data_IF_697282994735
#
_entry.id   IF_697282994735
#
_cell.length_a   1.000
_cell.length_b   1.000
_cell.length_c   1.000
_cell.angle_alpha   90.00
_cell.angle_beta   90.00
_cell.angle_gamma   90.00
#
_symmetry.space_group_name_H-M   'P 1'
#
loop_
_entity.id
_entity.type
_entity.pdbx_description
1 polymer ?
#
# COMPACT_ATOMS: atom_id res chain seq x y z
N UNK A 1 -53.46 -22.04 26.19
CA UNK A 1 -51.85 -22.23 25.48
C UNK A 1 -51.82 -22.03 23.97
N UNK A 2 -52.17 -20.73 23.53
CA UNK A 2 -51.72 -20.09 21.85
C UNK A 2 -51.24 -19.27 21.85
N UNK A 3 -50.99 -18.54 22.37
CA UNK A 3 -50.41 -16.86 22.43
C UNK A 3 -48.76 -16.44 22.29
N UNK A 4 -48.11 -17.81 23.57
CA UNK A 4 -46.49 -17.98 23.21
C UNK A 4 -45.93 -17.92 22.04
N UNK A 5 -46.61 -18.99 21.22
CA UNK A 5 -45.75 -19.48 20.10
C UNK A 5 -45.57 -18.55 18.90
N UNK A 6 -46.98 -17.87 18.73
CA UNK A 6 -47.01 -16.70 17.94
C UNK A 6 -46.02 -15.35 17.77
N UNK A 7 -45.90 -15.17 19.17
CA UNK A 7 -45.01 -13.95 20.16
C UNK A 7 -43.86 -14.43 20.04
N UNK A 8 -42.82 -15.86 20.10
CA UNK A 8 -41.71 -15.87 19.86
C UNK A 8 -41.26 -16.03 18.17
N UNK A 9 -42.17 -17.07 17.25
CA UNK A 9 -41.72 -16.66 15.99
C UNK A 9 -42.00 -15.61 15.74
N UNK A 10 -42.69 -14.25 16.12
CA UNK A 10 -42.82 -13.09 14.87
C UNK A 10 -41.39 -11.96 15.59
N UNK A 11 -41.07 -12.19 16.44
CA UNK A 11 -39.56 -12.31 17.41
C UNK A 11 -38.60 -12.27 16.81
N UNK A 12 -38.49 -13.60 16.23
CA UNK A 12 -37.48 -14.54 15.12
C UNK A 12 -37.66 -14.30 14.14
N UNK A 13 -38.64 -13.78 13.96
CA UNK A 13 -38.99 -13.06 12.24
C UNK A 13 -38.05 -11.74 11.80
N UNK A 14 -38.96 -10.92 13.11
CA UNK A 14 -38.06 -9.59 12.89
C UNK A 14 -36.83 -9.13 13.21
N UNK A 15 -35.95 -10.34 14.24
CA UNK A 15 -34.30 -10.38 14.29
C UNK A 15 -33.40 -10.85 13.24
N UNK A 16 -34.60 -11.76 12.46
CA UNK A 16 -33.83 -12.35 11.19
C UNK A 16 -33.91 -11.23 9.86
N UNK A 17 -34.54 -10.71 10.12
CA UNK A 17 -35.13 -8.83 9.19
C UNK A 17 -34.12 -7.85 9.20
N UNK A 18 -33.30 -7.81 10.34
CA UNK A 18 -32.90 -7.00 11.33
C UNK A 18 -31.11 -7.39 10.97
N UNK A 19 -31.24 -8.50 11.00
CA UNK A 19 -29.76 -9.15 10.61
C UNK A 19 -29.65 -9.14 9.13
N UNK A 20 -30.58 -9.31 8.27
CA UNK A 20 -30.40 -9.46 6.71
C UNK A 20 -30.15 -7.73 6.32
N UNK A 21 -30.57 -7.16 6.39
CA UNK A 21 -29.83 -5.71 6.23
C UNK A 21 -28.80 -4.90 7.16
N UNK A 22 -28.01 -5.41 7.99
CA UNK A 22 -26.73 -5.65 8.21
C UNK A 22 -25.46 -6.17 7.17
N UNK A 23 -25.71 -7.03 6.32
CA UNK A 23 -24.79 -7.65 5.92
C UNK A 23 -24.39 -6.63 3.91
N UNK A 24 -25.12 -5.58 4.17
CA UNK A 24 -24.91 -4.69 2.87
C UNK A 24 -24.33 -3.69 3.82
N UNK A 25 -22.69 -4.04 4.16
CA UNK A 25 -21.70 -2.96 3.87
C UNK A 25 -21.27 -2.73 2.86
N UNK A 26 -21.67 -2.83 1.37
CA UNK A 26 -21.07 -2.18 -0.03
C UNK A 26 -20.32 -1.21 1.09
N UNK A 27 -18.87 -1.66 0.55
CA UNK A 27 -17.38 -1.30 0.70
C UNK A 27 -18.20 -0.26 -0.50
N UNK A 28 -18.39 0.85 -0.28
CA UNK A 28 -18.23 2.14 -1.47
C UNK A 28 -16.97 2.65 -1.63
N UNK A 29 -16.58 1.44 -2.24
CA UNK A 29 -14.95 1.67 -3.19
C UNK A 29 -15.09 3.16 -3.69
N UNK A 30 -15.56 4.55 -3.09
CA UNK A 30 -15.07 5.61 -3.43
C UNK A 30 -13.88 5.43 -4.68
N UNK A 31 -14.62 6.48 -5.64
CA UNK A 31 -13.27 6.99 -6.48
C UNK A 31 -11.86 6.79 -5.91
N UNK A 32 -10.43 6.25 -6.02
CA UNK A 32 -9.35 5.81 -6.10
C UNK A 32 -8.71 6.86 -5.60
N UNK A 33 -8.31 7.48 -4.19
CA UNK A 33 -8.50 8.55 -4.22
C UNK A 33 -6.96 8.69 -3.70
N UNK A 34 -6.29 8.33 -4.60
CA UNK A 34 -4.53 7.97 -4.96
C UNK A 34 -4.30 7.42 -6.33
N UNK A 35 -3.34 6.99 -5.96
CA UNK A 35 -2.62 6.60 -7.15
C UNK A 35 -1.53 5.50 -6.52
N UNK A 36 -1.45 4.17 -7.72
CA UNK A 36 -0.78 3.14 -7.72
C UNK A 36 0.75 3.27 -7.61
N UNK A 37 1.25 3.26 -7.05
CA UNK A 37 2.80 3.41 -6.76
C UNK A 37 3.87 1.83 -7.31
N UNK A 38 4.54 2.13 -8.29
CA UNK A 38 5.84 0.79 -8.24
C UNK A 38 7.03 0.89 -8.42
N UNK A 39 7.51 0.41 -7.49
CA UNK A 39 8.75 0.52 -7.78
C UNK A 39 10.05 -0.85 -8.01
N UNK A 40 10.59 -0.66 -8.86
CA UNK A 40 11.48 -1.72 -9.05
C UNK A 40 12.28 -1.89 -8.35
N UNK A 41 13.51 -3.01 -8.41
CA UNK A 41 14.78 -3.11 -8.00
C UNK A 41 15.79 -3.29 -9.57
N UNK A 42 16.64 -2.59 -9.40
CA UNK A 42 17.62 -3.10 -10.51
C UNK A 42 18.44 -4.26 -10.09
N UNK A 43 19.04 -4.93 -11.67
CA UNK A 43 19.82 -6.12 -11.07
C UNK A 43 21.05 -5.80 -10.39
N UNK A 44 21.69 -4.29 -10.63
CA UNK A 44 23.01 -4.05 -10.25
C UNK A 44 23.28 -3.78 -8.90
N UNK A 45 22.70 -4.06 -7.75
CA UNK A 45 21.98 -4.36 -6.64
C UNK A 45 23.27 -5.58 -5.64
N UNK A 46 23.40 -6.55 -6.68
CA UNK A 46 24.05 -8.07 -6.21
C UNK A 46 23.02 -8.72 -5.43
N UNK A 47 23.10 -9.76 -4.96
CA UNK A 47 22.19 -10.35 -4.42
C UNK A 47 21.94 -10.18 -2.78
N UNK A 48 22.85 -9.92 -1.75
CA UNK A 48 23.08 -9.44 -0.73
C UNK A 48 22.20 -7.41 -0.09
N UNK A 49 22.22 -7.11 -1.02
CA UNK A 49 21.47 -5.82 -0.93
C UNK A 49 19.74 -5.55 -1.21
N UNK A 50 19.09 -5.02 -0.51
CA UNK A 50 17.80 -4.68 -0.94
C UNK A 50 17.70 -3.42 -0.79
N UNK A 51 16.49 -2.46 -1.43
CA UNK A 51 16.27 -1.09 -1.14
C UNK A 51 15.05 -1.43 -0.26
N UNK A 52 15.19 -0.50 1.02
CA UNK A 52 14.43 0.03 2.01
C UNK A 52 14.39 0.96 1.00
N UNK A 53 12.63 1.03 0.83
CA UNK A 53 11.82 2.00 1.15
C UNK A 53 10.84 3.10 2.28
N UNK A 54 10.86 4.09 2.06
CA UNK A 54 9.87 5.09 2.45
C UNK A 54 9.22 5.64 1.59
N UNK A 55 8.01 6.02 2.52
CA UNK A 55 6.83 7.39 2.02
C UNK A 55 6.76 7.87 3.11
N UNK A 56 7.12 9.52 3.01
CA UNK A 56 6.86 10.31 4.05
C UNK A 56 7.48 9.91 5.03
N UNK A 57 8.56 9.36 5.54
CA UNK A 57 9.47 8.81 6.38
C UNK A 57 8.96 7.41 6.95
N UNK A 58 8.26 6.62 6.94
CA UNK A 58 7.36 5.83 7.25
C UNK A 58 8.31 4.54 6.11
N UNK A 59 8.50 3.26 6.78
CA UNK A 59 9.02 2.45 5.74
C UNK A 59 7.96 1.36 5.36
N UNK A 60 7.69 1.51 4.49
CA UNK A 60 6.65 0.83 3.05
C UNK A 60 7.47 -0.71 2.91
N UNK A 61 8.99 -1.09 2.72
CA UNK A 61 9.37 -1.93 1.93
C UNK A 61 10.43 -2.20 2.02
N UNK A 62 11.10 -3.78 2.32
CA UNK A 62 12.08 -3.86 1.77
C UNK A 62 12.62 -4.97 0.53
N UNK A 63 12.62 -3.94 -0.71
CA UNK A 63 12.84 -4.84 -2.23
C UNK A 63 13.72 -5.64 -2.41
N UNK A 64 13.79 -6.86 -2.03
CA UNK A 64 14.76 -8.19 -2.41
C UNK A 64 14.65 -8.56 -4.31
N UNK A 65 15.83 -8.76 -4.38
CA UNK A 65 16.11 -9.57 -5.88
C UNK A 65 14.60 -9.93 -6.06
N UNK A 66 14.43 -9.53 -7.32
CA UNK A 66 12.90 -10.59 -7.99
C UNK A 66 11.87 -10.05 -7.22
N UNK A 67 11.78 -9.03 -6.82
CA UNK A 67 10.69 -8.57 -6.27
C UNK A 67 10.39 -6.75 -6.30
N UNK A 68 9.53 -6.74 -6.22
CA UNK A 68 8.95 -5.16 -6.46
C UNK A 68 8.20 -4.35 -5.73
N UNK A 69 7.94 -3.44 -5.28
CA UNK A 69 6.99 -2.68 -4.61
C UNK A 69 5.67 -2.60 -5.62
N UNK A 70 4.42 -2.89 -4.56
CA UNK A 70 3.15 -2.44 -5.80
C UNK A 70 2.42 -2.02 -4.25
N UNK A 71 1.89 -0.68 -3.93
CA UNK A 71 1.05 -0.22 -3.51
C UNK A 71 0.43 0.80 -3.79
N UNK A 72 -0.56 1.25 -2.96
CA UNK A 72 -1.41 2.35 -3.31
C UNK A 72 -1.24 3.88 -2.24
N UNK A 73 -1.05 5.10 -2.84
CA UNK A 73 -0.61 6.23 -2.14
C UNK A 73 -1.60 7.45 -2.59
N UNK A 74 -1.79 7.56 -1.03
CA UNK A 74 -3.06 8.90 -1.30
C UNK A 74 -2.74 9.98 -2.61
N UNK A 75 -3.71 10.82 -2.63
CA UNK A 75 -3.28 11.79 -3.77
C UNK A 75 -3.40 12.87 -3.05
N UNK A 76 -1.99 13.30 -3.30
CA UNK A 76 -1.08 14.58 -2.70
C UNK A 76 -0.15 14.67 -2.61
N UNK A 77 0.69 15.29 -2.27
CA UNK A 77 2.44 15.50 -2.00
C UNK A 77 2.97 14.55 -1.01
N UNK A 78 3.51 13.95 -1.79
CA UNK A 78 4.30 12.99 -0.83
C UNK A 78 5.95 12.90 -1.32
N UNK A 79 6.81 12.51 -0.25
CA UNK A 79 8.45 12.40 -0.50
C UNK A 79 8.62 10.78 -0.41
N UNK A 80 9.50 10.19 -1.76
CA UNK A 80 9.99 8.69 -1.47
C UNK A 80 11.34 8.82 -0.93
N UNK A 81 11.70 8.38 -0.39
CA UNK A 81 13.18 7.68 0.45
C UNK A 81 13.53 6.33 -0.19
N UNK A 82 14.58 6.36 -0.23
CA UNK A 82 15.32 5.08 -0.64
C UNK A 82 16.42 4.86 -0.47
N UNK A 83 17.15 3.69 0.23
CA UNK A 83 18.30 3.41 0.62
C UNK A 83 18.88 2.19 0.66
N UNK A 84 19.93 1.66 1.37
CA UNK A 84 20.37 0.02 1.15
C UNK A 84 20.21 -0.39 2.09
N UNK A 85 20.14 -1.75 1.91
CA UNK A 85 20.03 -2.89 3.48
C UNK A 85 20.64 -3.83 3.24
N UNK A 86 21.29 -4.64 3.99
CA UNK A 86 21.74 -4.04 5.24
C UNK A 86 22.57 -2.74 5.01
N UNK A 87 22.54 -2.07 6.34
CA UNK A 87 23.60 -0.78 6.43
C UNK A 87 24.56 -1.17 7.15
N UNK A 88 25.33 -1.89 6.36
CA UNK A 88 27.25 -2.03 6.94
C UNK A 88 27.66 -1.15 6.85
N UNK A 89 27.13 -0.12 6.22
CA UNK A 89 28.48 0.98 5.86
C UNK A 89 27.29 2.22 6.02
N UNK A 90 27.31 3.54 6.29
CA UNK A 90 27.11 4.65 6.29
C UNK A 90 26.74 4.63 5.05
N UNK A 91 25.18 5.09 4.14
CA UNK A 91 25.04 5.13 2.92
C UNK A 91 23.80 6.72 3.07
N UNK A 92 24.14 7.70 2.64
CA UNK A 92 22.89 8.45 2.58
C UNK A 92 21.74 8.26 1.80
N UNK A 93 20.71 7.96 2.39
CA UNK A 93 19.10 7.96 1.50
C UNK A 93 19.29 9.01 0.45
N UNK A 94 18.61 8.28 -0.38
CA UNK A 94 18.03 9.28 -1.07
C UNK A 94 16.37 10.05 -1.34
N UNK A 95 16.21 11.07 -1.70
CA UNK A 95 14.82 11.38 -1.72
C UNK A 95 14.22 12.13 -2.82
N UNK A 96 13.22 11.86 -3.84
CA UNK A 96 12.71 12.45 -4.80
C UNK A 96 11.28 12.97 -4.23
N UNK A 97 10.46 14.28 -4.90
CA UNK A 97 9.53 14.42 -4.08
C UNK A 97 7.99 14.01 -5.66
N UNK A 98 7.01 13.56 -5.20
CA UNK A 98 6.13 12.97 -5.98
C UNK A 98 4.91 13.43 -5.80
N UNK A 99 4.35 13.89 -6.46
CA UNK A 99 2.78 14.34 -6.64
C UNK A 99 1.58 13.21 -6.96
N UNK A 100 1.24 12.88 -6.29
CA UNK A 100 -0.15 11.64 -6.87
C UNK A 100 -1.04 12.31 -6.81
N UNK A 101 -1.44 12.04 -8.64
CA UNK A 101 -3.20 11.89 -8.42
C UNK A 101 -4.00 10.80 -8.51
N UNK A 102 -5.08 11.01 -8.83
CA UNK A 102 -6.25 10.40 -8.22
C UNK A 102 -6.12 9.32 -9.52
N UNK A 103 -5.95 8.07 -9.76
CA UNK A 103 -5.82 6.79 -10.76
C UNK A 103 -4.61 6.89 -11.47
N UNK A 104 -4.10 7.71 -11.42
CA UNK A 104 -2.75 7.67 -11.89
C UNK A 104 -1.58 6.49 -11.66
N UNK A 105 -0.75 5.92 -12.46
CA UNK A 105 0.16 5.07 -12.12
C UNK A 105 1.67 5.83 -11.84
N UNK A 106 2.49 5.61 -11.38
CA UNK A 106 3.81 5.64 -11.04
C UNK A 106 4.54 4.68 -10.57
N UNK A 107 5.42 4.70 -12.08
CA UNK A 107 6.40 3.42 -12.03
C UNK A 107 8.21 3.88 -11.84
N UNK A 108 9.02 3.73 -10.80
CA UNK A 108 10.32 3.61 -10.84
C UNK A 108 10.94 2.51 -10.44
N UNK A 109 11.94 2.92 -11.51
CA UNK A 109 13.17 1.42 -10.87
C UNK A 109 14.02 2.46 -9.90
N UNK A 110 14.79 1.57 -8.55
CA UNK A 110 15.49 1.69 -7.93
C UNK A 110 17.24 1.24 -8.51
N UNK A 111 17.57 1.99 -8.46
CA UNK A 111 19.42 1.74 -9.12
C UNK A 111 19.95 1.74 -8.51
N UNK A 112 21.66 1.10 -8.07
CA UNK A 112 22.52 1.25 -7.69
C UNK A 112 23.32 2.06 -8.27
N UNK A 113 24.12 3.52 -7.69
CA UNK A 113 24.15 4.03 -8.07
C UNK A 113 25.47 5.11 -7.36
N UNK A 114 26.88 4.93 -7.69
CA UNK A 114 27.97 5.50 -6.79
C UNK A 114 28.08 5.37 -5.25
N UNK A 115 27.64 3.86 -4.62
CA UNK A 115 27.11 3.96 -2.97
C UNK A 115 25.89 3.82 -2.89
N UNK A 116 25.23 4.72 -3.00
CA UNK A 116 23.56 5.02 -3.22
C UNK A 116 22.62 4.46 -4.25
N UNK A 117 21.40 4.18 -3.35
CA UNK A 117 20.32 3.90 -4.46
C UNK A 117 19.45 5.09 -4.51
N UNK A 118 18.95 5.60 -6.02
CA UNK A 118 18.22 5.92 -6.37
C UNK A 118 17.23 5.80 -7.09
N UNK A 119 16.11 6.97 -6.99
CA UNK A 119 15.20 6.96 -7.72
C UNK A 119 14.97 6.86 -9.28
N UNK A 120 14.54 6.67 -10.20
CA UNK A 120 14.70 6.72 -11.46
C UNK A 120 13.07 6.76 -12.20
N UNK A 121 12.76 7.37 -12.35
CA UNK A 121 11.00 7.05 -12.85
C UNK A 121 11.51 6.88 -14.36
N UNK A 122 10.36 5.64 -14.85
CA UNK A 122 10.22 4.83 -16.05
C UNK A 122 9.20 5.83 -16.86
#
# INVERSE_FOLDING_TARGET
MKSRRNFTTRVVLIFALVCAISVTSAIAQGAPQGGRLIVDRAPNFGWNLAVHLKIDGRAVADIVQGRHFDGFVPAGRHVLTASAVPATYFRPPTSIPLTVGRGHMYVFTAVWDSDVVVLRPL
#
